data_IF_806463922354
#
_entry.id   IF_806463922354
#
_cell.length_a   1.000
_cell.length_b   1.000
_cell.length_c   1.000
_cell.angle_alpha   90.00
_cell.angle_beta   90.00
_cell.angle_gamma   90.00
#
_symmetry.space_group_name_H-M   'P 1'
#
loop_
_entity.id
_entity.type
_entity.pdbx_description
1 polymer ?
#
# COMPACT_ATOMS: atom_id res chain seq x y z
N UNK A 1 15.69 13.63 -27.86
CA UNK A 1 14.89 13.44 -26.96
C UNK A 1 15.20 13.05 -25.75
N UNK A 2 14.75 14.32 -24.62
CA UNK A 2 14.58 13.96 -23.28
C UNK A 2 14.09 12.95 -22.67
N UNK A 3 15.35 11.81 -22.08
CA UNK A 3 14.62 10.75 -21.51
C UNK A 3 12.95 11.93 -20.47
N UNK A 4 11.82 11.58 -19.47
CA UNK A 4 11.59 11.84 -18.76
C UNK A 4 11.83 11.40 -17.52
N UNK A 5 12.09 11.87 -16.63
CA UNK A 5 12.99 11.68 -15.31
C UNK A 5 11.12 11.43 -14.92
N UNK A 6 11.00 9.80 -14.33
CA UNK A 6 9.89 9.57 -13.35
C UNK A 6 10.45 9.73 -12.29
N UNK A 7 9.12 10.42 -11.30
CA UNK A 7 9.67 10.62 -9.98
C UNK A 7 9.04 9.84 -9.23
N UNK A 8 9.60 9.05 -8.01
CA UNK A 8 8.55 8.65 -6.83
C UNK A 8 8.45 9.01 -5.82
N UNK A 9 7.39 8.46 -5.48
CA UNK A 9 6.87 8.88 -3.79
C UNK A 9 6.37 7.33 -3.03
N UNK A 10 7.28 7.41 -2.15
CA UNK A 10 7.03 6.35 -0.79
C UNK A 10 6.67 6.79 0.42
N UNK A 11 5.41 6.13 0.35
CA UNK A 11 4.40 6.77 1.74
C UNK A 11 4.26 5.45 2.64
N UNK A 12 4.54 5.51 4.26
CA UNK A 12 4.64 4.71 5.00
C UNK A 12 3.40 5.64 6.48
N UNK A 13 2.32 4.86 5.83
CA UNK A 13 1.02 4.94 6.72
C UNK A 13 1.33 4.53 8.02
N UNK A 14 0.72 5.14 9.10
CA UNK A 14 0.71 4.51 10.44
C UNK A 14 -0.70 3.43 10.32
N UNK A 15 0.38 2.32 11.16
CA UNK A 15 -0.30 0.76 11.59
C UNK A 15 -1.75 0.65 11.80
N UNK A 16 -2.43 1.91 11.85
CA UNK A 16 -4.04 2.27 12.61
C UNK A 16 -4.88 2.59 11.41
N UNK A 17 -6.26 1.41 11.19
CA UNK A 17 -7.23 1.47 9.98
C UNK A 17 -7.81 2.95 9.81
N UNK A 18 -8.33 3.79 10.55
CA UNK A 18 -7.89 4.95 10.19
C UNK A 18 -6.81 5.87 9.37
N UNK A 19 -6.11 5.23 9.55
CA UNK A 19 -4.49 6.34 8.62
C UNK A 19 -4.56 5.97 6.71
N UNK A 20 -4.73 4.25 6.74
CA UNK A 20 -5.19 3.60 5.55
C UNK A 20 -5.79 4.09 4.52
N UNK A 21 -7.34 4.24 4.67
CA UNK A 21 -8.06 5.17 3.81
C UNK A 21 -7.67 6.85 3.33
N UNK A 22 -7.45 7.10 3.80
CA UNK A 22 -7.27 8.77 3.77
C UNK A 22 -5.49 8.68 3.58
N UNK A 23 -4.74 8.09 3.51
CA UNK A 23 -3.47 7.96 2.98
C UNK A 23 -3.56 7.69 1.59
N UNK A 24 -4.41 6.71 1.35
CA UNK A 24 -4.90 6.45 -0.23
C UNK A 24 -5.11 7.31 -0.95
N UNK A 25 -6.52 8.24 -0.18
CA UNK A 25 -7.15 8.81 -0.85
C UNK A 25 -5.73 10.32 -1.19
N UNK A 26 -4.87 10.48 -0.49
CA UNK A 26 -4.11 10.99 -0.51
C UNK A 26 -2.69 10.89 -1.44
N UNK A 27 -2.24 9.53 -2.01
CA UNK A 27 -1.41 9.21 -2.90
C UNK A 27 -2.43 9.43 -4.32
N UNK A 28 -3.63 9.63 -4.42
CA UNK A 28 -4.52 9.52 -5.45
C UNK A 28 -4.42 11.09 -5.64
N UNK A 29 -5.00 12.22 -5.04
CA UNK A 29 -4.71 13.33 -5.42
C UNK A 29 -3.05 13.79 -5.25
N UNK A 30 -2.04 13.53 -4.77
CA UNK A 30 -0.81 13.42 -4.87
C UNK A 30 -0.70 13.44 -6.90
N UNK A 31 -0.75 12.08 -6.88
CA UNK A 31 -0.57 11.51 -8.45
C UNK A 31 -1.39 12.77 -9.52
N UNK A 32 -2.82 12.82 -9.10
CA UNK A 32 -3.24 13.93 -10.20
C UNK A 32 -2.76 14.92 -10.07
N UNK A 33 -1.91 15.53 -9.38
CA UNK A 33 -1.19 16.92 -9.20
C UNK A 33 0.01 16.84 -9.74
N UNK A 34 0.67 15.98 -9.79
CA UNK A 34 2.56 15.89 -9.81
C UNK A 34 2.42 14.59 -11.27
N UNK A 35 1.76 13.99 -11.45
CA UNK A 35 2.11 12.89 -12.10
C UNK A 35 2.83 11.79 -11.21
N UNK A 36 3.28 11.59 -10.37
CA UNK A 36 4.42 10.89 -9.81
C UNK A 36 4.07 9.80 -9.38
N UNK A 37 4.72 8.56 -9.61
CA UNK A 37 4.35 7.03 -8.99
C UNK A 37 4.17 7.07 -7.59
N UNK A 38 3.26 6.84 -7.22
CA UNK A 38 2.94 6.21 -5.24
C UNK A 38 3.54 4.86 -5.21
N UNK A 39 4.38 4.72 -4.54
CA UNK A 39 4.44 3.36 -3.48
C UNK A 39 3.76 3.56 -1.89
N UNK A 40 2.66 2.63 -1.58
CA UNK A 40 2.32 2.55 -0.28
C UNK A 40 2.44 1.80 0.21
N UNK A 41 3.55 1.54 1.05
CA UNK A 41 4.46 0.28 1.72
C UNK A 41 3.77 -0.05 3.41
N UNK A 42 3.26 -1.01 4.13
CA UNK A 42 2.52 -1.44 4.82
C UNK A 42 2.60 -3.46 5.28
N UNK A 43 2.26 -3.34 6.23
CA UNK A 43 2.08 -4.59 6.61
C UNK A 43 1.47 -5.76 5.37
N UNK A 44 1.62 -6.91 5.48
CA UNK A 44 1.02 -8.07 4.21
C UNK A 44 -0.13 -8.31 4.69
N UNK A 45 -1.17 -7.80 6.03
CA UNK A 45 -2.27 -8.26 6.38
C UNK A 45 -2.88 -6.72 5.50
N UNK A 46 -2.39 -5.45 6.04
CA UNK A 46 -2.81 -4.15 5.74
C UNK A 46 -2.86 -3.87 4.10
N UNK A 47 -1.42 -4.55 3.18
CA UNK A 47 -1.61 -4.52 1.90
C UNK A 47 -3.17 -5.38 1.19
N UNK A 48 -3.04 -6.34 1.78
CA UNK A 48 -4.20 -6.85 1.44
C UNK A 48 -5.74 -6.11 1.42
N UNK A 49 -6.12 -5.35 2.28
CA UNK A 49 -6.90 -4.94 2.70
C UNK A 49 -7.24 -3.51 1.81
N UNK A 50 -6.11 -3.19 1.33
CA UNK A 50 -5.81 -1.56 0.29
C UNK A 50 -6.27 -2.28 -0.79
N UNK A 51 -5.66 -3.81 -1.14
CA UNK A 51 -5.59 -4.00 -2.61
C UNK A 51 -7.65 -4.11 -2.92
N UNK A 52 -8.05 -4.54 -2.10
CA UNK A 52 -9.26 -4.95 -2.33
C UNK A 52 -10.50 -3.88 -2.04
N UNK A 53 -9.79 -2.59 -1.10
CA UNK A 53 -10.55 -1.40 -1.27
C UNK A 53 -9.91 -0.55 -2.67
N UNK A 54 -8.31 -0.66 -3.04
CA UNK A 54 -8.79 -0.19 -4.73
C UNK A 54 -9.69 -1.21 -5.37
N UNK A 55 -9.51 -2.15 -5.61
CA UNK A 55 -10.31 -2.88 -6.57
C UNK A 55 -11.92 -2.80 -6.78
N UNK A 56 -12.72 -2.65 -5.50
CA UNK A 56 -14.11 -2.04 -5.06
C UNK A 56 -13.88 -0.76 -5.41
N UNK A 57 -13.18 0.36 -5.67
CA UNK A 57 -13.69 1.70 -5.77
C UNK A 57 -12.91 1.40 -7.57
N UNK A 58 -12.20 1.19 -8.29
CA UNK A 58 -12.11 0.82 -9.56
C UNK A 58 -13.25 0.22 -10.10
N UNK A 59 -13.71 -1.03 -9.66
CA UNK A 59 -14.83 -1.71 -10.46
C UNK A 59 -16.36 -0.74 -10.65
N UNK A 60 -15.98 0.79 -9.30
CA UNK A 60 -17.36 1.30 -9.80
C UNK A 60 -17.07 2.60 -10.45
N UNK A 61 -15.77 3.01 -10.97
CA UNK A 61 -15.02 4.05 -11.60
C UNK A 61 -15.04 3.67 -13.33
N UNK A 62 -15.09 4.09 -14.19
CA UNK A 62 -14.86 4.25 -15.39
C UNK A 62 -13.15 3.60 -15.89
N UNK A 63 -12.74 2.69 -15.99
CA UNK A 63 -11.89 2.37 -16.50
C UNK A 63 -10.92 3.18 -17.14
N UNK A 64 -10.58 4.35 -17.19
CA UNK A 64 -10.11 5.80 -17.68
C UNK A 64 -8.69 5.61 -16.57
N UNK A 65 -7.21 4.40 -17.29
CA UNK A 65 -5.90 4.55 -17.08
C UNK A 65 -5.62 5.46 -15.74
N UNK A 66 -6.00 5.42 -14.19
CA UNK A 66 -5.49 6.09 -13.42
C UNK A 66 -5.59 5.28 -12.20
N UNK A 67 -5.48 3.70 -12.36
CA UNK A 67 -5.17 2.56 -11.43
C UNK A 67 -4.05 2.39 -11.29
N UNK A 68 -3.19 2.29 -12.63
CA UNK A 68 -1.96 1.96 -12.75
C UNK A 68 -0.28 2.71 -11.94
N UNK A 69 -0.84 3.91 -11.41
CA UNK A 69 -0.13 4.72 -10.54
C UNK A 69 0.16 4.73 -9.30
N UNK A 70 -0.63 3.91 -8.07
CA UNK A 70 -0.40 3.40 -7.19
C UNK A 70 0.26 2.03 -6.52
N UNK A 71 1.37 2.05 -6.64
CA UNK A 71 2.08 0.22 -6.21
C UNK A 71 1.74 0.20 -4.76
N UNK A 72 1.51 -1.18 -4.23
CA UNK A 72 1.84 -1.75 -2.99
C UNK A 72 2.55 -2.25 -2.84
N UNK A 73 3.27 -2.11 -1.72
CA UNK A 73 5.11 -2.83 -0.86
C UNK A 73 4.61 -3.92 0.30
N UNK A 74 4.78 -4.97 0.67
CA UNK A 74 4.68 -5.74 1.96
C UNK A 74 6.15 -5.67 2.61
N UNK A 75 5.69 -4.85 3.54
CA UNK A 75 6.80 -5.15 4.82
C UNK A 75 6.65 -6.07 5.80
N UNK A 76 7.77 -7.05 5.83
CA UNK A 76 7.15 -7.94 6.76
C UNK A 76 7.25 -7.55 8.20
N UNK A 77 6.24 -8.67 8.96
CA UNK A 77 5.62 -8.12 10.18
C UNK A 77 5.42 -9.64 11.18
N UNK A 78 5.93 -9.67 12.23
CA UNK A 78 5.97 -11.10 12.70
C UNK A 78 5.49 -10.19 14.07
N UNK A 79 4.30 -10.49 14.50
CA UNK A 79 3.70 -9.95 15.72
C UNK A 79 4.50 -11.00 16.92
N UNK A 80 4.63 -12.50 16.62
CA UNK A 80 5.31 -13.39 18.04
C UNK A 80 6.88 -12.44 17.89
N UNK A 81 7.51 -12.45 17.34
CA UNK A 81 9.12 -11.31 17.71
C UNK A 81 9.03 -10.41 18.23
N UNK A 82 7.62 -9.75 18.18
CA UNK A 82 7.50 -8.17 19.36
C UNK A 82 6.75 -9.06 20.19
N UNK A 83 6.58 -10.06 20.83
CA UNK A 83 5.42 -10.44 22.32
C UNK A 83 3.80 -9.98 22.12
N UNK A 84 3.54 -9.87 20.45
CA UNK A 84 2.13 -9.52 20.19
C UNK A 84 1.60 -10.59 19.94
N UNK A 85 -0.08 -11.40 20.30
CA UNK A 85 -0.48 -12.37 20.00
C UNK A 85 -0.39 -12.36 18.38
N UNK A 86 -0.69 -14.01 18.55
CA UNK A 86 -0.39 -14.02 17.28
C UNK A 86 -1.66 -14.17 16.59
N UNK A 87 -1.76 -13.15 15.17
CA UNK A 87 -2.85 -12.81 14.92
C UNK A 87 -3.32 -13.60 13.53
N UNK A 88 -4.30 -14.48 13.57
CA UNK A 88 -4.55 -15.58 12.34
C UNK A 88 -4.62 -15.06 10.81
N UNK A 89 -4.17 -14.08 10.55
CA UNK A 89 -3.75 -13.25 9.27
C UNK A 89 -2.49 -13.06 8.65
N UNK A 90 -1.41 -13.47 9.72
CA UNK A 90 0.30 -13.28 9.53
C UNK A 90 0.54 -14.42 9.40
N UNK A 91 0.15 -14.92 8.25
CA UNK A 91 0.53 -16.08 7.64
C UNK A 91 1.55 -16.36 6.49
N UNK A 92 2.16 -15.54 7.18
CA UNK A 92 3.65 -15.73 6.23
C UNK A 92 4.54 -16.62 7.61
N UNK A 93 4.96 -17.57 7.83
CA UNK A 93 6.02 -18.55 8.82
C UNK A 93 6.51 -17.16 8.96
N UNK A 94 7.12 -16.88 10.56
CA UNK A 94 7.93 -16.09 10.92
C UNK A 94 8.83 -16.84 11.03
N UNK A 95 9.67 -17.24 9.87
CA UNK A 95 11.04 -18.12 10.19
C UNK A 95 11.98 -17.75 10.84
N UNK A 96 12.07 -17.64 12.28
CA UNK A 96 13.53 -17.49 12.99
C UNK A 96 14.74 -18.01 12.29
N UNK A 97 15.29 -16.58 11.75
CA UNK A 97 16.46 -17.29 10.99
C UNK A 97 17.48 -17.27 12.29
N UNK A 98 17.87 -18.53 12.70
CA UNK A 98 18.85 -18.94 13.82
C UNK A 98 20.74 -18.60 12.54
#
# INVERSE_FOLDING_TARGET
>A
MGSKTREYIVMLPFLAQGHLIPFLALARQIHQRTGFTITIANTPLNIKYLRSTIFSHDLHSNPSSDSNFIHLAELPFCSTQHGLPQTQRTQRTCHSKT
#
